data_IF_809628039543
#
_entry.id   IF_809628039543
#
_cell.length_a   1.000
_cell.length_b   1.000
_cell.length_c   1.000
_cell.angle_alpha   90.00
_cell.angle_beta   90.00
_cell.angle_gamma   90.00
#
_symmetry.space_group_name_H-M   'P 1'
#
loop_
_entity.id
_entity.type
_entity.pdbx_description
1 polymer ?
#
# COMPACT_ATOMS: atom_id res chain seq x y z
N UNK A 1 -90.60 2.50 -0.29
CA UNK A 1 -90.88 3.66 -0.04
C UNK A 1 -89.42 4.14 -1.10
N UNK A 2 -89.96 4.57 -2.24
CA UNK A 2 -88.38 5.19 -3.13
C UNK A 2 -87.55 6.12 -2.21
N UNK A 3 -85.69 5.71 -2.93
CA UNK A 3 -85.36 6.99 -3.67
C UNK A 3 -84.00 5.66 -4.17
N UNK A 4 -83.80 5.98 -5.02
CA UNK A 4 -82.97 6.49 -6.42
C UNK A 4 -81.81 7.16 -5.97
N UNK A 5 -80.63 6.86 -6.99
CA UNK A 5 -79.61 7.53 -7.21
C UNK A 5 -78.57 7.91 -6.32
N UNK A 6 -77.29 7.70 -6.77
CA UNK A 6 -76.60 8.30 -7.17
C UNK A 6 -75.17 7.93 -7.84
N UNK A 7 -74.83 7.42 -9.14
CA UNK A 7 -73.66 7.06 -9.51
C UNK A 7 -72.61 7.95 -9.12
N UNK A 8 -71.41 7.93 -8.68
CA UNK A 8 -70.28 8.85 -8.47
C UNK A 8 -69.15 7.70 -9.25
N UNK A 9 -68.51 8.52 -10.08
CA UNK A 9 -67.44 7.89 -11.12
C UNK A 9 -66.54 8.54 -11.47
N UNK A 10 -65.27 8.29 -11.64
CA UNK A 10 -63.85 8.68 -11.43
C UNK A 10 -63.05 8.93 -9.90
N UNK A 11 -61.84 8.18 -10.20
CA UNK A 11 -60.30 8.50 -10.00
C UNK A 11 -59.62 7.90 -10.55
N UNK A 12 -59.08 7.32 -11.42
CA UNK A 12 -57.82 6.82 -11.96
C UNK A 12 -56.80 8.25 -12.10
N UNK A 13 -56.15 8.08 -11.30
CA UNK A 13 -54.75 9.13 -10.99
C UNK A 13 -53.48 8.19 -11.32
N UNK A 14 -52.58 8.49 -12.51
CA UNK A 14 -51.19 7.89 -12.59
C UNK A 14 -50.57 7.83 -11.34
N UNK A 15 -49.53 6.52 -11.52
CA UNK A 15 -48.03 6.66 -10.38
C UNK A 15 -47.64 7.15 -11.36
N UNK A 16 -46.79 8.07 -11.09
CA UNK A 16 -45.45 8.76 -11.86
C UNK A 16 -44.71 7.48 -10.81
N UNK A 17 -43.89 7.16 -11.88
CA UNK A 17 -42.31 6.99 -11.27
C UNK A 17 -41.41 7.67 -10.58
N UNK A 18 -41.90 7.97 -9.38
CA UNK A 18 -40.91 8.88 -8.59
C UNK A 18 -39.27 8.55 -9.29
N UNK A 19 -38.47 9.55 -9.83
CA UNK A 19 -37.06 9.36 -10.29
C UNK A 19 -36.07 9.07 -9.02
N UNK A 20 -35.36 7.61 -9.24
CA UNK A 20 -34.65 7.15 -7.88
C UNK A 20 -33.91 7.47 -9.22
N UNK A 21 -33.18 8.89 -8.82
CA UNK A 21 -31.22 9.39 -8.62
C UNK A 21 -31.01 8.61 -8.40
N UNK A 22 -30.34 7.40 -9.21
CA UNK A 22 -29.48 6.57 -8.39
C UNK A 22 -27.49 7.57 -8.36
N UNK A 23 -27.60 8.05 -7.18
CA UNK A 23 -26.39 8.01 -7.00
C UNK A 23 -25.68 6.76 -6.85
N UNK A 24 -25.27 6.44 -7.66
CA UNK A 24 -24.73 5.55 -8.42
C UNK A 24 -23.29 5.59 -9.15
N UNK A 25 -22.50 6.25 -7.97
CA UNK A 25 -20.92 6.56 -9.02
C UNK A 25 -20.26 6.46 -7.23
N UNK A 26 -20.49 5.31 -6.98
CA UNK A 26 -19.03 3.94 -6.60
C UNK A 26 -18.00 4.36 -8.26
N UNK A 27 -17.48 4.75 -7.78
CA UNK A 27 -16.29 5.16 -9.06
C UNK A 27 -15.23 3.88 -8.94
N UNK A 28 -15.03 3.02 -9.98
CA UNK A 28 -14.77 1.83 -9.95
C UNK A 28 -13.04 2.22 -9.95
N UNK A 29 -12.97 2.18 -8.90
CA UNK A 29 -10.91 1.73 -8.73
C UNK A 29 -10.35 2.36 -10.26
N UNK A 30 -9.40 3.10 -10.89
CA UNK A 30 -9.30 3.38 -12.33
C UNK A 30 -8.09 1.86 -12.48
N UNK A 31 -8.37 1.48 -13.38
CA UNK A 31 -7.67 0.33 -13.99
C UNK A 31 -6.39 0.80 -14.79
N UNK A 32 -6.21 2.37 -14.18
CA UNK A 32 -4.89 2.73 -14.80
C UNK A 32 -3.89 3.55 -13.68
N UNK A 33 -2.95 3.40 -14.13
CA UNK A 33 -1.71 4.18 -13.78
C UNK A 33 -1.96 5.81 -13.39
N UNK A 34 -1.78 6.60 -12.25
CA UNK A 34 -2.34 7.92 -11.88
C UNK A 34 -0.93 8.24 -10.91
N UNK A 35 -0.89 10.12 -11.24
CA UNK A 35 0.04 10.34 -10.41
C UNK A 35 -0.55 10.52 -8.84
N UNK A 36 -1.51 10.89 -8.44
CA UNK A 36 -1.90 10.54 -7.31
C UNK A 36 -1.38 9.29 -6.56
N UNK A 37 -1.61 7.77 -7.10
CA UNK A 37 -1.54 6.90 -6.30
C UNK A 37 -0.20 6.68 -6.17
N UNK A 38 0.54 6.82 -7.42
CA UNK A 38 2.46 7.00 -7.13
C UNK A 38 2.54 7.79 -6.09
N UNK A 39 2.63 9.10 -6.26
CA UNK A 39 2.91 10.45 -5.61
C UNK A 39 2.57 10.03 -3.87
N UNK A 40 1.49 8.94 -3.93
CA UNK A 40 1.08 8.54 -2.39
C UNK A 40 2.26 7.83 -1.79
N UNK A 41 2.30 6.68 -2.87
CA UNK A 41 3.77 5.34 -2.46
C UNK A 41 4.46 6.28 -2.15
N UNK A 42 5.19 6.81 -3.29
CA UNK A 42 6.62 7.65 -2.94
C UNK A 42 6.42 8.46 -1.84
N UNK A 43 6.08 9.24 -1.51
CA UNK A 43 5.40 9.84 -0.22
C UNK A 43 5.56 8.92 1.45
N UNK A 44 5.26 7.74 0.97
CA UNK A 44 4.39 6.84 2.47
C UNK A 44 6.11 6.39 2.37
N UNK A 45 6.45 5.54 1.18
CA UNK A 45 7.55 5.05 1.50
C UNK A 45 9.03 5.88 1.76
N UNK A 46 9.13 6.76 1.45
CA UNK A 46 10.03 8.57 1.64
C UNK A 46 10.53 8.80 3.41
N UNK A 47 8.98 9.25 3.75
CA UNK A 47 8.67 9.50 5.36
C UNK A 47 8.97 8.37 6.30
N UNK A 48 8.65 6.89 5.63
CA UNK A 48 8.50 6.06 6.66
C UNK A 48 10.03 5.51 6.67
N UNK A 49 10.82 5.27 5.63
CA UNK A 49 11.94 5.10 5.56
C UNK A 49 13.15 6.11 6.91
N UNK A 50 12.93 7.33 6.61
CA UNK A 50 13.40 8.31 7.29
C UNK A 50 12.81 8.12 8.48
N UNK A 51 12.08 8.12 9.27
CA UNK A 51 11.20 7.35 10.36
C UNK A 51 11.62 6.33 10.75
N UNK A 52 12.40 5.50 9.97
CA UNK A 52 12.84 4.27 10.17
C UNK A 52 14.62 4.01 10.92
N UNK A 53 15.43 5.09 9.88
CA UNK A 53 16.51 5.84 10.62
C UNK A 53 16.74 5.96 11.69
N UNK A 54 15.41 6.45 12.38
CA UNK A 54 15.57 7.68 13.45
C UNK A 54 15.46 6.48 15.14
N UNK A 55 15.47 5.16 14.03
CA UNK A 55 15.21 4.13 15.40
C UNK A 55 16.52 3.73 15.62
N UNK A 56 16.80 2.71 16.79
CA UNK A 56 18.30 1.91 16.91
C UNK A 56 18.60 0.61 15.88
N UNK A 57 19.44 0.43 15.10
CA UNK A 57 19.81 -0.20 13.86
C UNK A 57 18.69 -1.73 13.91
N UNK A 58 18.96 -2.02 15.38
CA UNK A 58 18.51 -3.34 15.71
C UNK A 58 16.87 -3.47 14.87
N UNK A 59 16.08 -2.60 15.48
CA UNK A 59 14.57 -2.38 15.24
C UNK A 59 14.39 -1.89 13.72
N UNK A 60 15.60 -1.70 13.29
CA UNK A 60 15.21 -0.89 11.53
C UNK A 60 14.61 -1.49 10.35
N UNK A 61 14.56 -2.66 10.92
CA UNK A 61 14.30 -3.70 9.98
C UNK A 61 12.77 -4.07 9.99
N UNK A 62 12.36 -4.48 11.10
CA UNK A 62 10.79 -4.21 11.33
C UNK A 62 9.81 -3.37 10.46
N UNK A 63 11.00 -2.40 11.17
CA UNK A 63 10.34 -0.87 10.87
C UNK A 63 10.28 -0.55 9.13
N UNK A 64 11.25 -1.29 8.22
CA UNK A 64 11.27 -1.28 7.22
C UNK A 64 10.21 -2.48 6.44
N UNK A 65 10.13 -3.12 6.63
CA UNK A 65 8.98 -4.25 6.64
C UNK A 65 7.90 -3.80 6.81
N UNK A 66 6.97 -3.01 7.66
CA UNK A 66 6.08 -2.39 7.72
C UNK A 66 5.50 -1.54 6.72
N UNK A 67 7.03 -0.44 6.71
CA UNK A 67 6.79 0.43 5.41
C UNK A 67 6.30 -0.16 4.44
N UNK A 68 7.17 -1.30 3.63
CA UNK A 68 7.09 -1.93 2.69
C UNK A 68 5.53 -2.43 2.07
N UNK A 69 5.21 -3.20 3.53
CA UNK A 69 3.96 -3.82 3.41
C UNK A 69 3.03 -3.09 3.41
N UNK A 70 2.84 -1.55 3.97
CA UNK A 70 1.73 -0.45 3.62
C UNK A 70 2.05 0.36 2.33
N UNK A 71 3.12 0.38 1.92
CA UNK A 71 3.06 0.56 0.57
C UNK A 71 2.64 0.24 -0.36
N UNK A 72 2.95 -1.62 -0.37
CA UNK A 72 2.34 -2.40 -0.81
C UNK A 72 0.76 -2.70 -1.23
N UNK A 73 0.11 -2.07 0.00
CA UNK A 73 -1.32 -2.87 0.84
C UNK A 73 -1.97 -1.49 -0.47
N UNK A 74 -1.41 -0.09 -0.01
CA UNK A 74 -1.90 0.56 -1.09
C UNK A 74 -2.00 0.58 -2.37
N UNK A 75 -1.32 0.21 -2.98
CA UNK A 75 -1.64 -0.65 -4.43
C UNK A 75 -2.36 -1.51 -5.00
N UNK A 76 -3.16 -2.35 -3.59
CA UNK A 76 -3.87 -3.43 -4.23
C UNK A 76 -5.22 -3.26 -4.86
N UNK A 77 -5.49 -2.16 -4.47
CA UNK A 77 -6.91 -1.86 -4.89
C UNK A 77 -7.00 -1.74 -6.24
N UNK A 78 -5.74 -1.18 -7.23
CA UNK A 78 -5.58 -1.36 -8.50
C UNK A 78 -4.28 -2.12 -9.69
N UNK A 79 -5.53 -3.05 -9.92
CA UNK A 79 -4.53 -3.49 -10.80
C UNK A 79 -3.44 -3.04 -12.08
N UNK A 80 -3.67 -1.93 -12.50
CA UNK A 80 -2.23 -1.38 -12.96
C UNK A 80 -1.11 -1.29 -12.28
N UNK A 81 -1.20 -0.73 -10.75
CA UNK A 81 0.27 -1.25 -9.74
C UNK A 81 0.73 -2.80 -9.87
N UNK A 82 -0.17 -4.05 -9.85
CA UNK A 82 0.66 -4.89 -9.87
C UNK A 82 1.98 -5.18 -9.89
N UNK A 83 2.52 -5.09 -10.99
CA UNK A 83 4.43 -4.90 -11.34
C UNK A 83 4.87 -4.45 -9.78
N UNK A 84 4.63 -2.96 -9.32
CA UNK A 84 4.96 -2.74 -7.93
C UNK A 84 4.86 -2.71 -6.86
N UNK A 85 3.34 -3.13 -6.81
CA UNK A 85 2.77 -4.35 -5.81
C UNK A 85 3.56 -5.33 -5.47
N UNK A 86 4.09 -6.53 -6.43
CA UNK A 86 4.90 -7.35 -6.20
C UNK A 86 6.23 -6.81 -6.14
N UNK A 87 6.65 -6.20 -6.61
CA UNK A 87 7.98 -5.43 -5.77
C UNK A 87 8.25 -5.37 -4.75
N UNK A 88 7.45 -4.21 -4.12
CA UNK A 88 7.31 -3.94 -2.42
C UNK A 88 7.61 -4.93 -1.88
N UNK A 89 6.23 -6.55 -2.19
CA UNK A 89 5.72 -7.65 -1.55
C UNK A 89 6.83 -7.96 -1.41
N UNK A 90 7.85 -8.18 -2.57
CA UNK A 90 8.91 -8.87 -2.60
C UNK A 90 9.79 -8.64 -1.13
N UNK A 91 10.34 -7.62 -1.02
CA UNK A 91 11.23 -6.93 -0.13
C UNK A 91 10.96 -6.97 1.16
N UNK A 92 9.23 -6.82 1.55
CA UNK A 92 8.24 -6.90 2.75
C UNK A 92 8.55 -8.23 3.59
N UNK A 93 8.42 -9.38 2.14
CA UNK A 93 8.52 -10.66 2.62
C UNK A 93 10.50 -10.97 3.05
N UNK A 94 11.06 -10.55 2.23
CA UNK A 94 12.85 -10.57 2.49
C UNK A 94 13.00 -10.52 4.36
N UNK A 95 12.48 -8.94 4.21
CA UNK A 95 12.60 -8.43 5.71
C UNK A 95 11.72 -9.56 6.66
N UNK A 96 10.53 -10.01 6.67
CA UNK A 96 9.68 -10.79 7.02
C UNK A 96 10.78 -12.02 7.87
N UNK A 97 11.43 -12.19 6.63
CA UNK A 97 12.27 -13.82 6.98
C UNK A 97 13.50 -13.21 7.40
N UNK A 98 14.23 -12.18 7.46
CA UNK A 98 15.32 -11.65 8.10
C UNK A 98 14.63 -11.52 9.37
N UNK A 99 13.52 -10.83 9.83
CA UNK A 99 12.98 -11.21 11.06
C UNK A 99 12.58 -12.34 11.90
N UNK A 100 12.47 -12.90 11.21
CA UNK A 100 11.87 -14.99 11.32
C UNK A 100 13.20 -15.87 11.95
N UNK A 101 14.52 -15.39 11.27
CA UNK A 101 15.32 -16.03 11.25
C UNK A 101 16.72 -15.34 12.31
N UNK A 102 16.24 -14.04 12.60
CA UNK A 102 17.27 -13.21 12.91
C UNK A 102 16.79 -12.28 14.55
N UNK A 103 15.69 -12.62 14.97
CA UNK A 103 14.86 -12.16 16.14
C UNK A 103 15.59 -11.98 17.21
N UNK A 104 15.62 -10.66 18.05
CA UNK A 104 16.66 -10.99 19.55
C UNK A 104 14.79 -10.87 20.34
N UNK A 105 15.20 -12.39 21.18
CA UNK A 105 14.29 -12.49 22.09
C UNK A 105 14.05 -12.16 23.65
N UNK A 106 15.74 -11.60 23.35
CA UNK A 106 15.76 -11.04 25.14
C UNK A 106 15.85 -9.54 24.82
N UNK A 107 15.27 -8.88 23.69
CA UNK A 107 14.90 -7.10 23.71
C UNK A 107 13.59 -7.37 23.89
N UNK A 108 13.41 -6.34 24.38
CA UNK A 108 11.89 -5.49 24.46
C UNK A 108 11.37 -5.29 23.15
N UNK A 109 10.04 -5.03 22.91
CA UNK A 109 9.59 -4.62 21.43
C UNK A 109 9.63 -3.64 21.77
N UNK A 110 10.28 -2.53 20.55
CA UNK A 110 10.06 -0.78 20.98
C UNK A 110 8.67 -0.51 20.26
N UNK A 111 7.91 0.28 21.06
CA UNK A 111 6.89 1.01 20.85
C UNK A 111 6.99 2.08 20.71
N UNK A 112 6.22 2.66 19.15
CA UNK A 112 6.58 4.79 19.37
C UNK A 112 5.27 5.20 17.99
N UNK A 113 5.00 5.66 18.77
CA UNK A 113 3.15 5.90 18.32
C UNK A 113 2.28 4.51 18.01
N UNK A 114 1.81 4.55 16.79
CA UNK A 114 0.54 3.28 17.16
C UNK A 114 1.41 1.88 16.51
N UNK A 115 2.78 2.13 16.39
CA UNK A 115 3.91 1.11 15.86
C UNK A 115 4.47 0.29 16.96
N UNK A 116 4.68 -0.87 16.47
CA UNK A 116 5.62 -2.25 18.06
C UNK A 116 6.64 -2.31 16.72
N UNK A 117 7.59 -2.47 17.25
CA UNK A 117 8.96 -3.41 16.36
C UNK A 117 9.49 -3.91 17.23
N UNK A 118 9.90 -5.05 16.21
CA UNK A 118 10.65 -5.85 16.49
C UNK A 118 12.37 -5.99 16.59
N UNK A 119 13.05 -6.54 17.52
CA UNK A 119 14.52 -6.23 17.15
C UNK A 119 15.16 -7.56 16.58
N UNK A 120 16.31 -7.04 15.92
CA UNK A 120 16.91 -8.07 15.78
C UNK A 120 18.14 -8.69 16.21
N UNK A 121 18.85 -9.35 16.63
CA UNK A 121 20.21 -9.55 17.06
C UNK A 121 20.89 -8.85 16.39
N UNK A 122 21.96 -7.83 17.62
CA UNK A 122 23.32 -7.35 17.09
C UNK A 122 24.21 -7.55 15.96
N UNK A 123 24.50 -8.93 16.20
CA UNK A 123 25.30 -9.65 15.49
C UNK A 123 24.33 -10.11 13.98
N UNK A 124 23.37 -9.79 14.12
CA UNK A 124 22.79 -9.88 12.36
C UNK A 124 22.18 -9.23 11.49
N UNK A 125 23.00 -7.85 12.28
CA UNK A 125 22.80 -6.96 11.30
C UNK A 125 23.50 -6.98 10.31
N UNK A 126 24.49 -6.73 9.63
CA UNK A 126 25.59 -7.17 8.77
C UNK A 126 24.74 -8.01 7.50
N UNK A 127 24.56 -8.88 8.18
CA UNK A 127 23.67 -9.87 7.08
C UNK A 127 22.01 -9.72 6.47
N UNK A 128 21.59 -9.06 7.66
CA UNK A 128 20.11 -8.33 7.64
C UNK A 128 20.44 -7.00 6.23
N UNK A 129 21.40 -5.89 6.31
CA UNK A 129 21.80 -5.03 5.75
C UNK A 129 22.01 -5.61 4.29
N UNK A 130 22.86 -7.13 3.65
CA UNK A 130 23.29 -7.73 2.90
C UNK A 130 21.76 -7.74 2.28
N UNK A 131 20.89 -8.75 2.49
CA UNK A 131 19.74 -9.23 2.33
C UNK A 131 18.86 -8.47 1.69
N UNK A 132 18.73 -7.26 2.87
CA UNK A 132 18.02 -6.23 2.06
C UNK A 132 18.17 -4.98 1.06
N UNK A 133 19.27 -5.11 0.89
CA UNK A 133 20.35 -4.35 0.02
C UNK A 133 19.79 -5.24 -1.48
N UNK A 134 20.06 -6.50 -1.60
CA UNK A 134 19.68 -7.69 -2.16
C UNK A 134 18.33 -7.19 -2.83
N UNK A 135 17.37 -7.26 -2.12
CA UNK A 135 15.85 -7.22 -2.17
C UNK A 135 15.98 -5.73 -3.04
N UNK A 136 16.27 -4.66 -2.68
CA UNK A 136 16.24 -3.40 -3.13
C UNK A 136 16.85 -3.47 -4.22
N UNK A 137 17.58 -3.92 -4.96
CA UNK A 137 18.52 -4.36 -6.25
C UNK A 137 17.17 -5.09 -7.46
N UNK A 138 16.87 -6.10 -6.33
CA UNK A 138 15.94 -7.29 -7.45
C UNK A 138 14.75 -6.81 -7.64
N UNK A 139 14.02 -6.19 -6.82
CA UNK A 139 12.62 -5.14 -7.18
C UNK A 139 13.19 -3.57 -7.76
N UNK A 140 13.68 -3.04 -7.94
CA UNK A 140 14.39 -1.47 -8.80
C UNK A 140 14.67 -2.50 -10.04
N UNK A 141 15.07 -3.54 -10.40
CA UNK A 141 15.47 -4.14 -11.86
C UNK A 141 14.17 -4.77 -11.97
N UNK A 142 13.22 -5.20 -11.58
CA UNK A 142 12.07 -5.09 -12.12
C UNK A 142 10.85 -4.45 -12.49
N UNK A 143 11.43 -3.36 -11.86
CA UNK A 143 10.50 -2.08 -11.88
C UNK A 143 10.71 -1.46 -13.33
N UNK A 144 12.02 -1.47 -13.11
CA UNK A 144 12.55 -0.80 -14.67
C UNK A 144 12.59 -1.62 -15.74
N UNK A 145 12.59 -2.97 -15.75
CA UNK A 145 12.13 -3.61 -16.99
C UNK A 145 10.96 -4.03 -17.62
N UNK A 146 9.69 -3.20 -16.52
CA UNK A 146 8.19 -3.24 -17.00
C UNK A 146 7.77 -2.38 -17.97
N UNK A 147 7.16 -3.08 -18.78
CA UNK A 147 6.77 -2.66 -20.07
C UNK A 147 6.25 -1.27 -20.09
N UNK A 148 6.77 -0.28 -21.38
CA UNK A 148 6.23 1.12 -21.38
C UNK A 148 4.74 1.60 -21.17
N UNK A 149 4.09 0.34 -20.25
CA UNK A 149 2.68 0.61 -19.91
C UNK A 149 2.66 1.02 -18.46
N UNK A 150 3.72 1.39 -17.89
CA UNK A 150 4.05 2.01 -16.49
C UNK A 150 5.40 2.58 -16.17
N UNK A 151 6.25 3.19 -17.48
CA UNK A 151 6.97 3.55 -17.18
C UNK A 151 7.53 5.09 -16.23
N UNK A 152 7.04 6.01 -16.50
CA UNK A 152 7.22 6.80 -15.07
C UNK A 152 6.64 6.85 -13.82
N UNK A 153 5.82 6.09 -13.86
CA UNK A 153 4.90 5.36 -12.87
C UNK A 153 6.21 4.72 -12.00
N UNK A 154 6.32 3.62 -12.57
CA UNK A 154 7.49 2.05 -11.86
C UNK A 154 8.70 3.39 -11.94
N UNK A 155 8.93 3.57 -12.87
CA UNK A 155 10.43 4.24 -12.85
C UNK A 155 10.48 5.74 -11.32
N UNK A 156 9.74 6.01 -10.96
CA UNK A 156 9.47 7.17 -9.36
C UNK A 156 9.93 6.53 -8.33
N UNK A 157 8.85 4.62 -8.20
CA UNK A 157 8.98 4.24 -7.30
C UNK A 157 10.38 3.58 -7.33
N UNK A 158 10.80 2.89 -8.33
CA UNK A 158 12.34 2.38 -8.66
C UNK A 158 13.16 3.83 -8.10
N UNK A 159 13.27 4.87 -7.96
CA UNK A 159 14.16 5.87 -7.49
C UNK A 159 14.24 5.98 -6.15
N UNK A 160 12.95 5.69 -5.37
CA UNK A 160 12.91 5.62 -3.96
C UNK A 160 13.89 4.56 -3.28
N UNK A 161 13.57 3.34 -4.11
CA UNK A 161 14.26 2.09 -3.93
C UNK A 161 15.58 2.42 -3.93
N UNK A 162 16.02 2.84 -4.65
CA UNK A 162 17.56 3.61 -4.70
C UNK A 162 18.31 4.25 -4.53
N UNK A 163 17.52 5.52 -3.64
CA UNK A 163 17.85 6.07 -2.82
C UNK A 163 17.80 5.39 -1.32
N UNK A 164 17.26 4.88 -1.25
CA UNK A 164 17.59 3.68 0.20
C UNK A 164 18.78 3.38 0.42
N UNK A 165 19.47 2.69 -0.63
CA UNK A 165 21.03 2.19 -0.75
C UNK A 165 21.58 3.31 0.18
N UNK A 166 21.37 4.60 -0.26
CA UNK A 166 22.50 5.62 0.98
C UNK A 166 22.28 5.54 1.90
N UNK A 167 20.82 5.50 2.60
CA UNK A 167 20.86 5.25 3.87
C UNK A 167 21.33 3.93 4.24
N UNK A 168 21.46 2.93 3.38
CA UNK A 168 22.19 1.70 3.67
C UNK A 168 23.70 1.63 4.19
N UNK A 169 24.45 2.89 3.60
CA UNK A 169 25.82 2.58 3.41
C UNK A 169 26.05 3.67 4.38
N UNK A 170 25.65 4.37 5.12
CA UNK A 170 25.94 5.18 6.34
C UNK A 170 25.56 4.39 7.60
#
# INVERSE_FOLDING_TARGET
>A
MSRLLSTVLILLLAAAPVLAQGYGGYGGASSKLSDHTTNKVVRLLERGLRQCQSLDSVYRYDCYRQNYGDAARRLDENPAYLPAQQALQHIEATLQNVLSANSDSAADTLRRRDKTFTAINSSAVPQSKAAFTAALETARTQLLRTPDTGGDHFSRIAKVLDSNKVFLRS
#
